data_IF_651024067160
#
_entry.id   IF_651024067160
#
_cell.length_a   1.000
_cell.length_b   1.000
_cell.length_c   1.000
_cell.angle_alpha   90.00
_cell.angle_beta   90.00
_cell.angle_gamma   90.00
#
_symmetry.space_group_name_H-M   'P 1'
#
loop_
_entity.id
_entity.type
_entity.pdbx_description
1 polymer ?
#
# COMPACT_ATOMS: atom_id res chain seq x y z
N UNK A 1 -10.28 10.77 25.17
CA UNK A 1 -11.95 9.76 24.60
C UNK A 1 -11.41 8.35 24.89
N UNK A 2 -12.35 7.59 24.85
CA UNK A 2 -12.02 6.23 24.21
C UNK A 2 -12.28 5.80 23.14
N UNK A 3 -11.37 5.44 22.50
CA UNK A 3 -10.99 5.26 20.86
C UNK A 3 -11.18 3.44 20.51
N UNK A 4 -10.69 2.93 19.60
CA UNK A 4 -10.26 2.38 19.04
C UNK A 4 -9.50 1.13 19.82
N UNK A 5 -9.59 -0.26 20.02
CA UNK A 5 -9.68 -0.96 21.05
C UNK A 5 -9.52 -0.86 22.51
N UNK A 6 -10.59 0.21 22.91
CA UNK A 6 -10.49 1.12 24.07
C UNK A 6 -9.17 1.86 24.73
N UNK A 7 -8.16 2.45 23.91
CA UNK A 7 -7.28 3.40 24.14
C UNK A 7 -7.52 4.12 24.46
N UNK A 8 -7.26 5.18 25.31
CA UNK A 8 -7.42 6.31 25.69
C UNK A 8 -6.36 7.22 24.56
N UNK A 9 -7.54 8.38 23.15
CA UNK A 9 -6.70 8.96 22.84
C UNK A 9 -7.51 10.26 22.85
N UNK A 10 -6.84 11.31 22.02
CA UNK A 10 -6.94 12.67 21.28
C UNK A 10 -6.73 13.49 23.03
N UNK A 11 -6.69 13.14 24.20
CA UNK A 11 -6.75 13.89 25.05
C UNK A 11 -5.35 14.23 25.58
N UNK A 12 -5.64 14.97 27.11
CA UNK A 12 -4.01 15.35 27.77
C UNK A 12 -3.14 14.12 28.31
N UNK A 13 -1.54 14.34 27.51
CA UNK A 13 -0.94 13.10 28.17
C UNK A 13 -1.03 12.15 26.55
N UNK A 14 -2.52 11.63 25.76
CA UNK A 14 -2.07 11.02 24.82
C UNK A 14 -2.21 11.05 23.63
N UNK A 15 -1.60 9.81 22.79
CA UNK A 15 -1.69 10.52 21.64
C UNK A 15 -2.64 11.45 20.43
N UNK A 16 -2.47 11.64 19.96
CA UNK A 16 -3.97 12.33 18.78
C UNK A 16 -4.51 11.62 18.18
N UNK A 17 -5.77 10.85 18.00
CA UNK A 17 -6.86 10.37 17.35
C UNK A 17 -6.19 10.54 15.97
N UNK A 18 -6.07 9.66 14.79
CA UNK A 18 -5.37 9.83 13.25
C UNK A 18 -6.59 8.40 12.86
N UNK A 19 -7.76 9.22 12.53
CA UNK A 19 -8.91 8.44 12.12
C UNK A 19 -8.74 7.16 10.84
N UNK A 20 -7.68 7.75 9.96
CA UNK A 20 -7.63 7.13 8.28
C UNK A 20 -6.73 5.87 9.34
N UNK A 21 -5.18 6.28 9.91
CA UNK A 21 -4.33 5.75 10.29
C UNK A 21 -4.83 4.03 11.07
N UNK A 22 -5.29 4.67 12.44
CA UNK A 22 -5.92 3.96 13.72
C UNK A 22 -7.16 3.01 13.07
N UNK A 23 -7.81 3.27 11.97
CA UNK A 23 -8.70 2.73 11.59
C UNK A 23 -8.42 1.63 10.56
N UNK A 24 -7.59 1.94 9.77
CA UNK A 24 -6.82 1.12 8.81
C UNK A 24 -5.51 -0.31 9.55
N UNK A 25 -5.11 0.33 10.94
CA UNK A 25 -4.20 -1.08 11.63
C UNK A 25 -5.49 -1.72 12.40
N UNK A 26 -6.69 -1.06 12.49
CA UNK A 26 -7.79 -2.38 13.35
C UNK A 26 -8.21 -3.11 12.11
N UNK A 27 -8.47 -2.54 11.27
CA UNK A 27 -9.16 -3.39 10.37
C UNK A 27 -7.99 -4.26 9.81
N UNK A 28 -7.26 -4.08 9.63
CA UNK A 28 -6.21 -4.86 9.05
C UNK A 28 -5.90 -6.59 10.31
N UNK A 29 -6.00 -5.76 10.92
CA UNK A 29 -5.70 -6.95 12.26
C UNK A 29 -6.92 -7.58 12.63
N UNK A 30 -8.32 -6.97 12.10
CA UNK A 30 -9.32 -7.73 12.41
C UNK A 30 -9.41 -9.10 11.10
N UNK A 31 -8.99 -8.39 9.99
CA UNK A 31 -8.56 -9.29 8.87
C UNK A 31 -7.85 -10.78 9.29
N UNK A 32 -6.87 -10.65 9.85
CA UNK A 32 -5.99 -11.24 9.73
C UNK A 32 -6.21 -12.02 11.42
N UNK A 33 -7.15 -12.08 12.29
CA UNK A 33 -7.52 -12.34 13.70
C UNK A 33 -6.87 -12.39 14.64
N UNK A 34 -5.93 -10.60 14.43
CA UNK A 34 -5.25 -9.85 15.32
C UNK A 34 -6.02 -9.16 16.29
N UNK A 35 -5.49 -8.80 17.29
CA UNK A 35 -6.16 -7.93 18.78
C UNK A 35 -6.25 -6.51 17.73
N UNK A 36 -7.18 -6.04 17.68
CA UNK A 36 -7.74 -4.68 17.00
C UNK A 36 -5.89 -3.45 17.09
N UNK A 37 -5.46 -3.71 18.14
CA UNK A 37 -4.22 -2.64 18.39
C UNK A 37 -3.10 -3.41 18.55
N UNK A 38 -2.76 -4.45 17.90
CA UNK A 38 -1.66 -5.21 17.84
C UNK A 38 -0.59 -4.82 16.76
N UNK A 39 0.60 -4.79 16.84
CA UNK A 39 1.65 -3.82 15.91
C UNK A 39 2.20 -5.15 15.51
N UNK A 40 1.84 -6.63 15.73
CA UNK A 40 2.61 -7.97 15.28
C UNK A 40 2.79 -7.66 13.58
N UNK A 41 3.47 -8.49 13.13
CA UNK A 41 3.42 -8.96 11.42
C UNK A 41 2.60 -9.86 11.49
N UNK A 42 2.21 -10.23 10.33
CA UNK A 42 1.57 -11.56 9.73
C UNK A 42 2.59 -12.76 9.24
N UNK A 43 3.04 -13.55 9.81
CA UNK A 43 3.82 -14.38 9.26
C UNK A 43 3.15 -15.36 8.09
N UNK A 44 3.87 -15.48 7.25
CA UNK A 44 3.88 -16.18 5.73
C UNK A 44 2.55 -17.81 6.30
N UNK A 45 2.64 -18.44 6.89
CA UNK A 45 1.94 -19.24 7.31
C UNK A 45 0.43 -19.08 7.46
N UNK A 46 0.46 -17.83 8.58
CA UNK A 46 -0.70 -17.14 8.79
C UNK A 46 -1.33 -16.95 8.14
N UNK A 47 -1.14 -15.98 7.06
CA UNK A 47 -1.64 -14.90 5.89
C UNK A 47 -2.60 -15.52 4.96
N UNK A 48 -3.78 -15.68 5.52
CA UNK A 48 -5.04 -15.78 4.63
C UNK A 48 -5.30 -14.66 4.07
N UNK A 49 -4.93 -14.26 2.80
CA UNK A 49 -5.31 -12.97 1.77
C UNK A 49 -4.52 -12.42 1.40
N UNK A 50 -5.04 -11.76 0.18
CA UNK A 50 -3.74 -10.73 -0.43
C UNK A 50 -3.60 -9.21 0.27
N UNK A 51 -4.21 -9.03 1.17
CA UNK A 51 -3.39 -8.09 2.53
C UNK A 51 -2.31 -8.08 3.39
N UNK A 52 -2.37 -9.31 3.82
CA UNK A 52 -1.39 -9.73 4.02
C UNK A 52 0.33 -9.91 3.43
N UNK A 53 -0.25 -10.60 2.39
CA UNK A 53 1.11 -11.07 1.38
C UNK A 53 1.39 -9.60 0.99
N UNK A 54 0.66 -8.67 0.88
CA UNK A 54 1.01 -6.83 0.10
C UNK A 54 1.92 -6.40 1.61
N UNK A 55 0.96 -6.75 2.59
CA UNK A 55 1.59 -5.79 4.09
C UNK A 55 2.01 -6.73 5.25
N UNK A 56 3.26 -6.66 5.08
CA UNK A 56 3.54 -7.37 6.77
C UNK A 56 3.24 -7.19 7.68
N UNK A 57 2.39 -5.97 8.16
CA UNK A 57 2.40 -5.64 9.25
C UNK A 57 0.73 -4.69 9.11
N UNK A 58 -0.07 -4.23 10.29
CA UNK A 58 -0.99 -2.86 10.36
C UNK A 58 -0.66 -1.74 10.27
N UNK A 59 1.15 -1.45 10.43
CA UNK A 59 1.79 -0.27 10.24
C UNK A 59 2.50 -0.30 8.87
N UNK A 60 2.37 -1.31 8.34
CA UNK A 60 2.99 -0.76 7.18
C UNK A 60 1.49 -0.56 5.81
N UNK A 61 0.33 -1.43 5.98
CA UNK A 61 -1.29 -1.49 5.54
C UNK A 61 -1.61 0.11 5.78
N UNK A 62 -1.58 0.28 7.00
CA UNK A 62 -2.23 2.25 7.50
C UNK A 62 -1.09 3.32 6.19
N UNK A 63 0.08 2.69 6.69
CA UNK A 63 0.63 3.93 6.06
C UNK A 63 0.26 4.21 4.68
N UNK A 64 0.01 3.22 4.23
CA UNK A 64 -0.21 2.93 2.38
C UNK A 64 -1.88 3.36 2.47
N UNK A 65 -2.62 3.27 3.16
CA UNK A 65 -3.95 4.25 3.21
C UNK A 65 -3.51 5.22 3.59
N UNK A 66 -2.95 5.76 4.10
CA UNK A 66 -2.55 7.13 5.01
C UNK A 66 -1.86 8.12 3.70
N UNK A 67 -1.02 7.46 2.88
CA UNK A 67 -0.51 8.00 1.88
C UNK A 67 -1.52 7.90 0.60
N UNK A 68 -2.21 7.60 0.53
CA UNK A 68 -3.56 7.81 -0.77
C UNK A 68 -4.63 8.41 -0.23
N UNK A 69 -4.92 8.19 0.78
CA UNK A 69 -5.77 8.78 1.60
C UNK A 69 -5.74 10.29 2.81
N UNK A 70 -4.88 10.83 2.80
CA UNK A 70 -4.09 11.64 3.83
C UNK A 70 -5.00 11.02 5.33
N UNK A 71 -4.72 11.60 6.18
CA UNK A 71 -4.48 11.37 7.53
C UNK A 71 -4.68 12.93 8.09
N UNK A 72 -5.47 13.28 9.62
CA UNK A 72 -5.33 14.46 10.11
C UNK A 72 -6.13 13.96 11.71
N UNK A 73 -4.85 14.89 12.67
CA UNK A 73 -4.72 14.55 14.33
C UNK A 73 -6.02 15.20 14.65
N UNK A 74 -6.47 14.49 15.46
CA UNK A 74 -7.79 15.08 16.08
C UNK A 74 -7.15 14.70 17.52
N UNK A 75 -7.60 16.26 18.79
CA UNK A 75 -8.01 16.44 19.87
C UNK A 75 -8.84 16.42 20.26
N UNK A 76 -8.52 16.18 21.46
CA UNK A 76 -9.71 16.43 22.49
C UNK A 76 -10.02 17.58 23.79
N UNK A 77 -8.49 17.51 23.96
CA UNK A 77 -8.73 18.90 24.71
C UNK A 77 -9.29 19.84 24.92
N UNK A 78 -9.81 20.83 25.99
CA UNK A 78 -10.43 22.48 25.74
C UNK A 78 -9.75 23.19 25.22
N UNK A 79 -8.13 23.01 26.12
CA UNK A 79 -7.21 24.18 26.14
C UNK A 79 -6.28 23.43 24.72
N UNK A 80 -5.78 24.30 23.87
CA UNK A 80 -4.70 23.77 22.92
C UNK A 80 -3.14 23.27 23.63
N UNK A 81 -3.31 24.04 24.83
CA UNK A 81 -1.80 23.98 25.33
C UNK A 81 -1.87 22.45 26.30
N UNK A 82 -3.10 21.79 26.53
CA UNK A 82 -2.91 20.77 27.37
C UNK A 82 -2.67 19.47 26.32
N UNK A 83 -2.55 19.35 24.60
CA UNK A 83 -2.46 18.37 23.98
C UNK A 83 -1.32 18.31 23.32
N UNK A 84 -0.92 18.88 23.59
CA UNK A 84 1.05 19.07 22.77
C UNK A 84 1.64 17.64 22.50
N UNK A 85 1.59 16.62 23.55
CA UNK A 85 1.70 15.42 23.59
C UNK A 85 1.82 14.37 22.35
N UNK A 86 2.81 14.05 22.17
CA UNK A 86 3.62 12.80 21.22
C UNK A 86 3.69 13.95 19.67
N UNK A 87 4.37 14.51 20.08
CA UNK A 87 5.28 15.39 18.52
C UNK A 87 4.71 16.07 17.85
N UNK A 88 5.20 16.80 16.47
CA UNK A 88 4.57 17.46 15.30
C UNK A 88 3.37 16.66 14.44
N UNK A 89 3.67 15.91 14.71
CA UNK A 89 2.48 14.42 13.74
C UNK A 89 1.21 14.53 14.47
N UNK A 90 1.66 14.58 15.94
CA UNK A 90 0.05 14.75 16.93
C UNK A 90 -0.25 16.13 17.44
N UNK A 91 -0.12 17.02 16.70
CA UNK A 91 -0.52 18.64 16.48
C UNK A 91 -2.13 18.76 16.82
N UNK A 92 -2.56 19.48 17.30
CA UNK A 92 -4.00 19.86 17.16
C UNK A 92 -4.37 20.27 15.43
N UNK A 93 -4.83 19.92 15.00
CA UNK A 93 -4.82 20.05 13.39
C UNK A 93 -3.64 19.97 12.40
N UNK A 94 -2.89 18.94 12.80
CA UNK A 94 -1.66 18.46 11.81
C UNK A 94 -2.73 17.50 11.05
N UNK A 95 -2.37 17.70 10.05
CA UNK A 95 -2.79 16.75 8.53
C UNK A 95 -1.64 16.34 7.91
N UNK A 96 -2.08 15.19 7.01
CA UNK A 96 -1.18 14.47 6.19
C UNK A 96 -2.34 14.64 4.46
N UNK A 97 -1.72 15.17 4.06
CA UNK A 97 -1.79 15.19 2.36
C UNK A 97 -2.22 14.06 1.94
N UNK A 98 -3.21 13.28 1.22
CA UNK A 98 -3.15 11.92 0.67
C UNK A 98 -2.49 12.07 -0.87
N UNK A 99 -2.02 11.24 -1.63
CA UNK A 99 -1.10 11.28 -3.00
C UNK A 99 -2.57 11.34 -3.74
N UNK A 100 -3.81 10.40 -3.58
CA UNK A 100 -4.50 9.62 -4.12
C UNK A 100 -3.80 8.45 -4.97
N UNK A 101 -4.48 7.72 -5.39
CA UNK A 101 -3.71 6.46 -6.70
C UNK A 101 -2.80 6.11 -7.95
N UNK A 102 -3.33 7.64 -8.36
CA UNK A 102 -2.90 8.05 -9.99
C UNK A 102 -1.45 7.93 -9.62
N UNK A 103 -0.72 8.77 -8.28
CA UNK A 103 0.71 8.51 -8.83
C UNK A 103 1.57 7.27 -8.12
N UNK A 104 0.65 6.32 -7.79
CA UNK A 104 0.64 5.28 -7.13
C UNK A 104 1.04 4.37 -8.57
N UNK A 105 -0.05 4.15 -9.13
CA UNK A 105 -0.45 3.86 -10.38
C UNK A 105 0.68 3.77 -11.88
N UNK A 106 1.13 5.39 -11.87
CA UNK A 106 2.04 5.79 -12.56
C UNK A 106 2.95 5.12 -12.70
N UNK A 107 3.64 5.30 -11.08
CA UNK A 107 4.70 4.36 -11.20
C UNK A 107 5.10 3.53 -10.84
N UNK A 108 3.81 2.53 -10.85
CA UNK A 108 4.09 0.87 -10.64
C UNK A 108 3.94 0.53 -12.76
N UNK A 109 3.24 1.20 -13.31
CA UNK A 109 3.24 1.05 -14.48
C UNK A 109 4.55 1.05 -15.61
N UNK A 110 5.22 2.39 -15.13
CA UNK A 110 6.58 2.86 -15.07
C UNK A 110 7.83 1.83 -15.20
N UNK A 111 7.50 0.99 -13.79
CA UNK A 111 8.71 -0.13 -13.29
C UNK A 111 8.26 -1.29 -14.25
N UNK A 112 6.99 -1.35 -14.23
CA UNK A 112 6.57 -3.07 -14.93
C UNK A 112 6.90 -2.77 -16.77
N UNK A 113 7.06 -1.32 -17.23
CA UNK A 113 7.15 -1.16 -18.65
C UNK A 113 8.77 -1.39 -19.06
N UNK A 114 9.87 -0.60 -17.69
CA UNK A 114 11.16 -0.93 -17.62
C UNK A 114 11.62 -2.59 -17.72
N UNK A 115 10.80 -3.15 -16.59
CA UNK A 115 10.95 -4.69 -16.62
C UNK A 115 10.69 -5.25 -17.93
N UNK A 116 9.59 -5.38 -18.76
CA UNK A 116 8.59 -6.11 -19.26
C UNK A 116 9.73 -5.78 -20.95
N UNK A 117 10.25 -4.29 -20.75
CA UNK A 117 10.94 -3.73 -22.36
C UNK A 117 12.30 -4.94 -22.11
N UNK A 118 13.26 -4.62 -20.59
CA UNK A 118 14.31 -6.05 -20.70
C UNK A 118 14.31 -7.18 -20.61
N UNK A 119 13.07 -7.53 -20.30
CA UNK A 119 12.19 -8.92 -20.77
C UNK A 119 12.38 -9.44 -22.20
N UNK A 120 11.69 -8.25 -23.14
CA UNK A 120 11.46 -8.74 -24.22
C UNK A 120 12.59 -8.49 -25.20
N UNK A 121 13.00 -7.52 -24.81
CA UNK A 121 14.76 -7.37 -25.25
C UNK A 121 15.90 -8.43 -25.72
N UNK A 122 16.08 -9.16 -24.27
CA UNK A 122 16.40 -10.28 -23.89
C UNK A 122 17.62 -10.00 -23.15
N UNK A 123 17.74 -8.74 -21.98
CA UNK A 123 18.60 -7.94 -21.46
C UNK A 123 18.26 -9.05 -20.18
N UNK A 124 17.23 -8.97 -19.82
CA UNK A 124 16.10 -10.43 -19.00
C UNK A 124 15.67 -11.47 -18.88
N UNK A 125 16.34 -12.47 -18.85
CA UNK A 125 16.04 -13.98 -19.04
C UNK A 125 14.56 -14.19 -18.33
N UNK A 126 13.33 -14.28 -19.24
CA UNK A 126 12.31 -15.03 -18.38
C UNK A 126 12.34 -15.72 -17.38
N UNK A 127 13.02 -15.59 -16.37
CA UNK A 127 12.67 -17.11 -15.11
C UNK A 127 11.44 -16.47 -14.23
N UNK A 128 10.86 -17.44 -13.60
CA UNK A 128 10.20 -17.32 -12.36
C UNK A 128 10.35 -15.90 -11.46
N UNK A 129 11.85 -15.63 -11.11
CA UNK A 129 11.95 -14.26 -10.47
C UNK A 129 11.87 -13.12 -10.92
N UNK A 130 12.25 -12.79 -11.98
CA UNK A 130 12.15 -12.12 -12.96
C UNK A 130 10.81 -11.47 -13.29
N UNK A 131 9.80 -12.82 -13.87
CA UNK A 131 8.57 -12.38 -13.83
C UNK A 131 7.71 -12.11 -12.89
N UNK A 132 8.00 -12.50 -11.56
CA UNK A 132 7.61 -11.93 -10.70
C UNK A 132 7.55 -10.75 -10.22
N UNK A 133 8.66 -10.45 -10.38
CA UNK A 133 8.93 -8.99 -9.97
C UNK A 133 8.29 -7.97 -10.64
N UNK A 134 7.60 -8.03 -11.70
CA UNK A 134 6.47 -7.65 -12.47
C UNK A 134 5.50 -7.38 -11.54
N UNK A 135 5.08 -6.28 -11.37
CA UNK A 135 3.96 -5.15 -10.45
C UNK A 135 2.58 -6.08 -11.22
N UNK A 136 1.97 -6.76 -11.83
CA UNK A 136 0.93 -7.00 -12.71
C UNK A 136 -0.32 -7.44 -11.88
N UNK A 137 -0.86 -7.14 -10.65
CA UNK A 137 -2.19 -7.15 -10.40
C UNK A 137 -2.10 -8.55 -9.81
N UNK A 138 -3.63 -8.78 -10.99
CA UNK A 138 -3.99 -10.48 -11.30
C UNK A 138 -3.47 -11.16 -12.50
N UNK A 139 -2.89 -9.81 -13.22
CA UNK A 139 -2.43 -11.07 -14.37
C UNK A 139 -1.08 -11.64 -14.29
N UNK A 140 -1.29 -12.47 -15.16
CA UNK A 140 0.47 -13.66 -14.28
C UNK A 140 0.79 -13.15 -15.89
N UNK A 141 2.14 -13.17 -16.30
CA UNK A 141 2.56 -12.38 -17.29
C UNK A 141 3.42 -13.55 -17.32
N UNK A 142 3.69 -14.81 -18.67
CA UNK A 142 4.24 -16.19 -18.22
C UNK A 142 5.18 -16.17 -19.47
N UNK A 143 6.42 -17.03 -19.37
CA UNK A 143 7.31 -16.88 -20.40
C UNK A 143 6.80 -16.94 -22.10
N UNK A 144 5.63 -17.75 -22.09
CA UNK A 144 5.53 -17.57 -23.62
C UNK A 144 4.80 -16.54 -23.87
N UNK A 145 4.24 -15.74 -22.96
CA UNK A 145 3.70 -14.08 -23.17
C UNK A 145 5.02 -13.06 -23.80
N UNK A 146 5.94 -13.31 -22.92
CA UNK A 146 7.14 -12.53 -23.37
C UNK A 146 8.10 -13.62 -24.31
N UNK A 147 7.92 -14.50 -25.18
CA UNK A 147 7.98 -15.09 -26.22
C UNK A 147 7.67 -14.53 -27.35
N UNK A 148 5.97 -14.50 -27.15
CA UNK A 148 5.28 -13.89 -28.24
C UNK A 148 5.08 -12.90 -27.94
N UNK A 149 5.54 -11.64 -27.23
CA UNK A 149 5.95 -10.22 -27.48
C UNK A 149 6.97 -10.15 -28.21
N UNK A 150 8.56 -11.05 -28.05
CA UNK A 150 9.53 -10.82 -28.75
C UNK A 150 9.47 -11.01 -30.50
N UNK A 151 8.49 -12.08 -30.74
CA UNK A 151 8.61 -12.66 -32.26
C UNK A 151 7.43 -11.88 -32.97
N UNK A 152 7.09 -10.78 -32.29
CA UNK A 152 5.56 -9.68 -32.93
C UNK A 152 6.69 -8.88 -33.53
N UNK A 153 6.14 -7.72 -34.83
CA UNK A 153 6.94 -6.68 -35.25
C UNK A 153 6.71 -5.45 -34.57
N UNK A 154 5.01 -5.40 -34.00
CA UNK A 154 4.63 -4.54 -32.86
C UNK A 154 4.71 -4.20 -31.22
N UNK A 155 5.82 -5.17 -30.95
CA UNK A 155 6.43 -5.58 -29.82
C UNK A 155 6.47 -3.92 -28.84
N UNK A 156 6.98 -3.06 -29.08
CA UNK A 156 7.00 -1.73 -28.75
C UNK A 156 5.65 -1.74 -28.39
N UNK A 157 4.49 -1.29 -28.90
CA UNK A 157 3.14 -1.28 -28.96
C UNK A 157 2.77 -2.04 -27.60
N UNK A 158 2.64 -2.84 -27.81
CA UNK A 158 2.03 -4.16 -27.34
C UNK A 158 2.83 -4.38 -26.04
N UNK A 159 3.64 -3.74 -25.63
CA UNK A 159 4.48 -4.56 -23.91
C UNK A 159 3.88 -2.52 -23.46
N UNK A 160 3.82 -1.80 -24.15
CA UNK A 160 3.27 -0.35 -23.74
C UNK A 160 2.08 -0.86 -22.76
N UNK A 161 0.92 -1.07 -23.72
CA UNK A 161 -0.57 -1.66 -23.61
C UNK A 161 -0.39 -2.73 -22.39
N UNK A 162 0.53 -3.63 -22.25
CA UNK A 162 0.66 -4.57 -21.33
C UNK A 162 0.90 -4.17 -19.98
N UNK A 163 2.29 -3.08 -20.22
CA UNK A 163 2.14 -2.60 -18.26
C UNK A 163 1.17 -1.46 -18.08
N UNK A 164 0.33 -0.74 -19.13
CA UNK A 164 -0.77 0.00 -18.74
C UNK A 164 -1.90 -1.29 -18.19
N UNK A 165 -2.00 -2.42 -18.69
CA UNK A 165 -3.11 -3.21 -18.29
C UNK A 165 -2.41 -3.78 -16.98
N UNK A 166 -1.49 -4.24 -16.57
CA UNK A 166 -1.02 -4.50 -15.40
C UNK A 166 -1.05 -3.66 -14.02
N UNK A 167 -0.90 -2.12 -14.54
CA UNK A 167 -1.27 -1.34 -13.66
C UNK A 167 -2.79 -1.19 -13.38
N UNK A 168 -3.37 -1.23 -14.63
CA UNK A 168 -4.80 -0.92 -13.81
C UNK A 168 -6.18 -1.71 -13.32
N UNK A 169 -5.48 -2.75 -13.69
CA UNK A 169 -6.59 -4.19 -13.45
C UNK A 169 -6.60 -4.02 -11.88
N UNK A 170 -6.03 -3.26 -10.75
CA UNK A 170 -6.70 -3.10 -9.07
C UNK A 170 -7.60 -1.95 -9.32
N UNK A 171 -7.90 -1.34 -10.03
CA UNK A 171 -8.81 -0.61 -9.59
C UNK A 171 -9.98 -0.16 -10.52
N UNK A 172 -10.74 -1.22 -10.70
CA UNK A 172 -11.58 -1.28 -11.52
C UNK A 172 -12.44 -2.10 -10.46
#
# INVERSE_FOLDING_TARGET
MTWVGGQKRGGKGQPAIQPTRDLAKAGYNMMNNLPVTSNSSVGSSSCNGTACQRYKSSEEAAAAVVKVLGDRSIRTCRETSECTSGGTDNQPGSAVAGTGFSPILEDATKENLEQLSKLVSGELQPTTDNLSALKTGSLVVTRGVIQALRDDPDKAALVQRLAGETGDVRYR
#
